data_IF_980946819777
#
_entry.id   IF_980946819777
#
_cell.length_a   1.000
_cell.length_b   1.000
_cell.length_c   1.000
_cell.angle_alpha   90.00
_cell.angle_beta   90.00
_cell.angle_gamma   90.00
#
_symmetry.space_group_name_H-M   'P 1'
#
loop_
_entity.id
_entity.type
_entity.pdbx_description
1 polymer ?
#
# COMPACT_ATOMS: atom_id res chain seq x y z
N UNK A 1 49.08 -45.18 7.17
CA UNK A 1 48.25 -44.85 7.01
C UNK A 1 47.28 -44.87 5.65
N UNK A 2 45.98 -44.98 5.73
CA UNK A 2 45.57 -44.84 4.71
C UNK A 2 45.17 -43.89 4.11
N UNK A 3 45.39 -43.55 2.80
CA UNK A 3 44.69 -41.85 2.02
C UNK A 3 43.91 -42.46 1.97
N UNK A 4 42.38 -41.77 2.79
CA UNK A 4 41.22 -41.63 2.02
C UNK A 4 40.75 -40.47 0.89
N UNK A 5 40.68 -41.52 -0.28
CA UNK A 5 40.26 -40.92 -1.74
C UNK A 5 39.37 -39.70 -1.24
N UNK A 6 39.41 -38.51 -1.83
CA UNK A 6 38.70 -37.57 -1.46
C UNK A 6 37.67 -37.63 -2.70
N UNK A 7 36.37 -37.66 -2.46
CA UNK A 7 35.21 -37.86 -3.57
C UNK A 7 35.22 -36.41 -4.07
N UNK A 8 35.76 -36.60 -4.90
CA UNK A 8 35.22 -34.62 -5.52
C UNK A 8 33.35 -34.50 -6.02
N UNK A 9 33.49 -33.59 -6.22
CA UNK A 9 32.01 -33.20 -6.55
C UNK A 9 32.01 -33.62 -8.33
N UNK A 10 31.26 -33.86 -8.57
CA UNK A 10 30.97 -33.88 -10.59
C UNK A 10 30.70 -32.37 -10.95
N UNK A 11 31.35 -32.39 -11.95
CA UNK A 11 30.51 -31.30 -12.92
C UNK A 11 29.38 -31.15 -13.18
N UNK A 12 28.83 -32.77 -13.74
CA UNK A 12 27.11 -32.83 -13.47
C UNK A 12 26.26 -32.66 -12.71
N UNK A 13 26.89 -32.86 -11.12
CA UNK A 13 25.75 -32.54 -10.19
C UNK A 13 25.51 -31.19 -10.05
N UNK A 14 26.90 -30.34 -10.45
CA UNK A 14 26.53 -29.26 -10.23
C UNK A 14 26.41 -28.40 -10.50
N UNK A 15 25.69 -29.05 -12.23
CA UNK A 15 24.69 -28.31 -13.69
C UNK A 15 23.32 -28.89 -12.97
N UNK A 16 23.42 -29.87 -12.62
CA UNK A 16 21.71 -30.09 -11.86
C UNK A 16 21.38 -29.41 -10.93
N UNK A 17 22.12 -29.60 -9.84
CA UNK A 17 21.59 -28.36 -9.18
C UNK A 17 22.00 -26.74 -9.45
N UNK A 18 22.50 -25.96 -10.14
CA UNK A 18 22.53 -24.96 -10.89
C UNK A 18 20.75 -24.79 -11.96
N UNK A 19 20.41 -26.10 -12.55
CA UNK A 19 19.19 -26.09 -13.04
C UNK A 19 18.26 -26.20 -12.27
N UNK A 20 18.44 -26.58 -11.09
CA UNK A 20 17.30 -26.85 -9.93
C UNK A 20 17.11 -25.21 -9.61
N UNK A 21 17.94 -24.84 -9.06
CA UNK A 21 18.21 -23.11 -8.43
C UNK A 21 17.65 -22.39 -10.01
N UNK A 22 17.84 -22.26 -10.77
CA UNK A 22 16.78 -21.66 -11.97
C UNK A 22 15.50 -21.63 -12.12
N UNK A 23 15.16 -23.02 -11.90
CA UNK A 23 13.80 -23.24 -12.12
C UNK A 23 12.72 -22.34 -10.52
N UNK A 24 13.40 -22.60 -9.55
CA UNK A 24 12.92 -22.06 -8.17
C UNK A 24 13.24 -20.12 -8.35
N UNK A 25 14.59 -19.72 -9.14
CA UNK A 25 14.81 -18.62 -8.90
C UNK A 25 13.46 -17.98 -9.82
N UNK A 26 13.00 -18.77 -10.94
CA UNK A 26 11.94 -17.93 -11.63
C UNK A 26 11.06 -17.93 -11.14
N UNK A 27 10.09 -18.90 -10.58
CA UNK A 27 9.05 -18.79 -10.02
C UNK A 27 8.76 -17.74 -8.39
N UNK A 28 10.19 -17.50 -7.59
CA UNK A 28 10.32 -16.97 -6.51
C UNK A 28 10.61 -15.37 -7.11
N UNK A 29 11.05 -15.30 -7.76
CA UNK A 29 11.36 -13.97 -8.22
C UNK A 29 10.42 -12.93 -8.08
N UNK A 30 9.33 -13.46 -8.86
CA UNK A 30 8.08 -12.65 -9.11
C UNK A 30 7.54 -12.56 -8.05
N UNK A 31 7.34 -13.56 -7.28
CA UNK A 31 6.29 -13.12 -5.85
C UNK A 31 7.03 -12.36 -4.86
N UNK A 32 8.55 -12.23 -4.91
CA UNK A 32 9.60 -12.06 -3.74
C UNK A 32 8.99 -10.21 -4.21
N UNK A 33 8.90 -9.64 -5.85
CA UNK A 33 9.13 -8.78 -6.16
C UNK A 33 7.56 -7.96 -5.79
N UNK A 34 6.45 -8.71 -5.89
CA UNK A 34 4.93 -8.99 -5.64
C UNK A 34 4.52 -8.45 -3.94
N UNK A 35 5.68 -8.66 -3.23
CA UNK A 35 5.86 -8.89 -1.81
C UNK A 35 6.16 -7.19 -1.50
N UNK A 36 7.10 -7.27 -1.93
CA UNK A 36 7.91 -6.14 -1.36
C UNK A 36 7.42 -4.63 -2.02
N UNK A 37 7.00 -4.76 -3.08
CA UNK A 37 5.93 -3.58 -3.43
C UNK A 37 4.71 -3.52 -3.04
N UNK A 38 3.79 -4.93 -2.21
CA UNK A 38 3.33 -4.29 -0.98
C UNK A 38 3.53 -4.04 0.21
N UNK A 39 4.56 -4.22 0.44
CA UNK A 39 4.82 -3.84 1.69
C UNK A 39 5.50 -2.00 1.77
N UNK A 40 5.81 -1.81 0.18
CA UNK A 40 5.91 -0.25 0.01
C UNK A 40 4.47 0.51 0.51
N UNK A 41 3.22 -0.27 -0.49
CA UNK A 41 2.24 0.29 -0.58
C UNK A 41 1.52 0.27 1.39
N UNK A 42 2.11 -0.72 1.79
CA UNK A 42 1.43 -0.55 2.76
C UNK A 42 2.03 0.81 4.09
N UNK A 43 2.89 1.40 3.40
CA UNK A 43 3.90 2.73 4.38
C UNK A 43 2.43 4.10 4.12
N UNK A 44 2.03 4.06 3.21
CA UNK A 44 0.87 5.01 2.79
C UNK A 44 -0.37 5.22 3.96
N UNK A 45 -1.24 3.74 3.75
CA UNK A 45 -2.34 3.93 4.88
C UNK A 45 -1.88 3.94 6.43
N UNK A 46 -0.50 3.65 6.69
CA UNK A 46 0.01 3.70 7.84
C UNK A 46 0.40 5.20 8.25
N UNK A 47 1.16 5.90 7.46
CA UNK A 47 1.45 7.40 7.26
C UNK A 47 0.21 8.31 7.16
N UNK A 48 -0.73 8.47 6.49
CA UNK A 48 -2.37 8.59 6.34
C UNK A 48 -3.16 8.70 8.14
N UNK A 49 -2.77 7.66 8.85
CA UNK A 49 -3.64 7.04 10.07
C UNK A 49 -4.30 8.33 11.13
N UNK A 50 -2.72 9.56 11.26
CA UNK A 50 -2.90 10.65 11.76
C UNK A 50 -4.13 11.37 10.86
N UNK A 51 -4.01 11.60 9.83
CA UNK A 51 -4.97 12.62 9.34
C UNK A 51 -6.33 12.22 9.43
N UNK A 52 -6.59 10.58 9.31
CA UNK A 52 -7.70 9.68 9.24
C UNK A 52 -8.76 10.42 11.01
N UNK A 53 -7.57 10.11 11.79
CA UNK A 53 -8.61 11.05 12.88
C UNK A 53 -8.87 12.30 13.08
N UNK A 54 -8.19 13.24 12.47
CA UNK A 54 -8.06 14.57 12.05
C UNK A 54 -9.16 15.35 11.77
N UNK A 55 -9.31 14.02 10.66
CA UNK A 55 -10.80 14.68 9.60
C UNK A 55 -11.65 13.92 10.20
N UNK A 56 -12.35 13.25 10.81
CA UNK A 56 -12.76 12.12 12.04
C UNK A 56 -13.33 13.02 12.85
N UNK A 57 -12.51 13.70 14.10
CA UNK A 57 -12.83 14.94 14.57
C UNK A 57 -13.05 16.27 13.86
N UNK A 58 -13.06 16.85 13.13
CA UNK A 58 -13.38 17.68 12.36
C UNK A 58 -14.84 17.78 11.66
N UNK A 59 -15.27 16.04 11.23
CA UNK A 59 -16.82 15.91 10.86
C UNK A 59 -17.66 15.98 11.94
N UNK A 60 -17.15 15.48 13.03
CA UNK A 60 -17.73 15.31 14.33
C UNK A 60 -18.24 16.81 15.02
N UNK A 61 -17.19 17.66 15.05
CA UNK A 61 -17.48 18.45 15.12
C UNK A 61 -18.14 19.86 14.82
N UNK A 62 -18.25 19.81 13.10
CA UNK A 62 -18.57 20.88 12.53
C UNK A 62 -19.79 20.03 11.64
N UNK A 63 -19.89 18.77 11.43
CA UNK A 63 -20.89 18.50 10.24
C UNK A 63 -20.08 18.46 9.26
N UNK A 64 -19.55 18.53 8.72
CA UNK A 64 -18.87 18.64 7.24
C UNK A 64 -17.36 18.50 7.29
N UNK A 65 -16.95 18.32 5.69
CA UNK A 65 -15.74 17.95 6.06
C UNK A 65 -14.95 18.36 5.18
N UNK A 66 -13.38 18.43 5.93
CA UNK A 66 -12.35 19.59 5.60
C UNK A 66 -12.28 19.03 4.23
N UNK A 67 -12.02 20.75 3.93
CA UNK A 67 -11.72 21.32 2.17
C UNK A 67 -9.81 20.30 1.56
N UNK A 68 -9.58 20.34 3.03
CA UNK A 68 -7.85 20.53 2.62
C UNK A 68 -7.04 19.77 4.22
N UNK A 69 -5.71 20.13 3.93
CA UNK A 69 -4.84 19.58 5.08
C UNK A 69 -4.90 21.08 6.01
N UNK A 70 -4.77 22.21 5.14
CA UNK A 70 -4.40 23.36 5.90
C UNK A 70 -6.22 23.95 6.69
N UNK A 71 -6.96 23.64 6.15
CA UNK A 71 -8.51 23.49 7.34
C UNK A 71 -8.37 22.35 8.79
N UNK A 72 -7.25 21.36 8.72
CA UNK A 72 -7.34 21.08 9.83
C UNK A 72 -5.77 21.15 10.66
N UNK A 73 -5.13 22.40 10.07
CA UNK A 73 -3.53 22.50 10.89
C UNK A 73 -2.69 22.18 10.37
N UNK A 74 -3.07 20.85 9.55
CA UNK A 74 -1.67 20.07 9.88
C UNK A 74 -0.18 20.19 8.14
N UNK A 75 0.52 19.66 7.70
CA UNK A 75 0.94 19.96 7.60
C UNK A 75 0.63 19.88 5.62
N UNK A 76 0.81 20.31 4.72
CA UNK A 76 1.25 20.26 3.63
C UNK A 76 1.76 19.58 2.81
N UNK A 77 2.88 19.20 3.13
CA UNK A 77 3.85 18.33 2.55
C UNK A 77 4.25 17.32 4.08
N UNK A 78 3.47 15.89 3.60
CA UNK A 78 3.45 14.58 4.01
C UNK A 78 3.58 13.71 3.26
N UNK A 79 5.85 13.25 3.49
CA UNK A 79 6.10 12.22 2.74
C UNK A 79 6.82 11.62 3.75
N UNK A 80 7.24 10.29 3.33
CA UNK A 80 7.93 9.06 3.66
C UNK A 80 8.82 8.33 2.67
N UNK A 81 9.53 7.23 2.94
CA UNK A 81 10.35 6.41 1.97
C UNK A 81 10.04 6.20 0.56
N UNK A 82 8.44 5.54 0.88
CA UNK A 82 7.92 5.24 -0.98
C UNK A 82 6.74 6.24 -0.79
N UNK A 83 6.55 7.34 -0.27
CA UNK A 83 5.05 7.93 -0.11
C UNK A 83 5.95 9.58 -0.55
N UNK A 84 5.34 10.08 -1.53
CA UNK A 84 5.60 11.46 -2.05
C UNK A 84 5.03 12.44 -1.35
N UNK A 85 4.06 12.30 -1.34
CA UNK A 85 2.79 13.29 -0.79
C UNK A 85 1.68 12.30 -0.17
N UNK A 86 0.56 13.32 0.94
CA UNK A 86 -0.68 12.83 1.45
C UNK A 86 -1.42 14.48 1.41
N UNK A 87 -2.61 14.41 0.35
CA UNK A 87 -3.23 15.21 0.56
C UNK A 87 -4.82 15.05 0.92
N UNK A 88 -5.54 16.28 1.22
CA UNK A 88 -6.96 15.51 1.62
C UNK A 88 -7.77 16.61 1.17
N UNK A 89 -9.01 16.16 0.45
CA UNK A 89 -9.93 17.07 -0.20
C UNK A 89 -11.59 16.34 0.06
N UNK A 90 -12.10 17.35 0.63
CA UNK A 90 -13.12 16.96 1.20
C UNK A 90 -13.64 15.97 2.05
N UNK A 91 -12.45 15.47 2.90
CA UNK A 91 -13.12 14.70 3.72
C UNK A 91 -11.84 13.07 3.00
N UNK A 92 -11.53 13.06 1.60
CA UNK A 92 -10.49 11.93 1.20
C UNK A 92 -9.39 12.31 1.23
N UNK A 93 -8.58 11.28 2.07
CA UNK A 93 -7.30 11.42 1.72
C UNK A 93 -6.84 10.61 0.55
N UNK A 94 -6.06 11.26 0.17
CA UNK A 94 -5.34 10.80 -1.34
C UNK A 94 -3.80 10.86 -1.01
N UNK A 95 -3.43 9.53 -1.25
CA UNK A 95 -1.79 9.20 -1.01
C UNK A 95 -1.48 8.80 -2.14
N UNK A 96 -0.22 9.44 -2.64
CA UNK A 96 0.39 9.29 -3.82
C UNK A 96 2.10 8.65 -3.47
N UNK A 97 2.34 7.69 -3.91
CA UNK A 97 3.63 6.55 -4.07
C UNK A 97 4.54 7.59 -4.93
N UNK A 98 5.75 7.61 -4.54
CA UNK A 98 6.93 8.38 -5.30
C UNK A 98 8.22 8.14 -4.47
N UNK A 99 9.51 9.21 -4.30
CA UNK A 99 10.34 8.26 -3.67
C UNK A 99 10.86 7.54 -4.06
N UNK A 100 11.61 6.50 -3.33
CA UNK A 100 12.16 5.21 -3.30
C UNK A 100 10.86 3.89 -3.76
N UNK A 101 9.59 4.42 -4.26
CA UNK A 101 8.66 3.27 -4.49
C UNK A 101 9.41 2.43 -5.72
N UNK A 102 8.85 1.64 -6.17
CA UNK A 102 8.65 0.94 -7.05
C UNK A 102 8.51 1.15 -8.48
N UNK A 103 9.31 2.02 -9.75
CA UNK A 103 9.61 2.44 -10.33
C UNK A 103 8.08 2.29 -11.31
N UNK A 104 8.45 0.73 -11.41
CA UNK A 104 7.35 0.41 -12.54
C UNK A 104 5.95 -0.22 -12.37
N UNK A 105 5.48 -0.29 -11.18
CA UNK A 105 4.45 -0.84 -10.20
C UNK A 105 3.52 -0.07 -9.34
N UNK A 106 4.21 0.94 -8.90
CA UNK A 106 3.93 1.72 -7.38
C UNK A 106 4.05 3.08 -7.49
N UNK A 107 5.42 3.51 -8.30
CA UNK A 107 5.58 5.11 -8.67
C UNK A 107 4.88 5.98 -9.44
N UNK A 108 3.62 7.51 -8.77
CA UNK A 108 2.90 7.59 -9.70
C UNK A 108 1.60 7.38 -9.20
N UNK A 109 1.28 6.26 -8.63
CA UNK A 109 0.47 5.84 -8.31
C UNK A 109 -0.19 5.94 -6.82
N UNK A 110 -1.57 6.36 -6.71
CA UNK A 110 -2.27 6.43 -5.26
C UNK A 110 -3.26 5.66 -4.70
N UNK A 111 -3.13 5.80 -3.56
CA UNK A 111 -3.94 5.18 -2.73
C UNK A 111 -5.18 5.98 -2.34
N UNK A 112 -6.57 6.46 -2.36
CA UNK A 112 -7.50 7.00 -1.66
C UNK A 112 -8.07 6.32 -0.59
N UNK A 113 -8.49 6.75 0.52
CA UNK A 113 -8.61 6.39 1.93
C UNK A 113 -9.87 7.92 2.31
N UNK A 114 -11.11 6.91 1.95
CA UNK A 114 -12.33 7.66 1.63
C UNK A 114 -13.18 7.20 2.95
N UNK A 115 -13.55 8.53 3.94
CA UNK A 115 -14.27 8.23 5.08
C UNK A 115 -15.90 7.80 4.03
N UNK A 116 -16.16 6.61 5.18
CA UNK A 116 -18.00 5.68 4.99
C UNK A 116 -19.00 6.23 6.37
N UNK A 117 -19.47 6.83 6.37
CA UNK A 117 -20.72 7.47 7.23
C UNK A 117 -21.72 6.40 7.30
N UNK A 118 -21.64 5.58 8.50
CA UNK A 118 -22.96 4.51 9.30
C UNK A 118 -24.44 5.75 9.00
N UNK A 119 -25.63 4.90 9.34
CA UNK A 119 -26.91 5.77 9.44
C UNK A 119 -26.51 6.05 11.19
N UNK A 120 -25.82 5.55 12.31
CA UNK A 120 -25.74 5.86 13.19
C UNK A 120 -24.96 7.20 13.48
N UNK A 121 -24.17 7.43 12.53
CA UNK A 121 -23.37 8.75 12.89
C UNK A 121 -21.79 8.42 12.46
N UNK A 122 -21.58 7.03 12.48
CA UNK A 122 -20.22 6.30 12.56
C UNK A 122 -19.40 6.29 11.73
N UNK A 123 -17.83 6.79 11.83
CA UNK A 123 -17.37 6.79 10.32
C UNK A 123 -15.88 5.67 10.19
N UNK A 124 -16.87 4.98 9.40
CA UNK A 124 -15.50 3.61 8.70
C UNK A 124 -14.74 4.15 7.97
N UNK A 125 -13.86 3.60 7.65
CA UNK A 125 -13.26 4.00 6.29
C UNK A 125 -13.11 3.21 5.42
N UNK A 126 -12.90 2.98 4.58
CA UNK A 126 -12.89 2.14 3.14
C UNK A 126 -11.16 2.90 2.42
N UNK A 127 -10.50 2.31 2.44
CA UNK A 127 -9.06 2.22 1.51
C UNK A 127 -8.65 1.96 0.04
N UNK A 128 -9.45 2.65 -0.72
CA UNK A 128 -9.60 2.51 -2.56
C UNK A 128 -10.66 1.34 -2.43
N UNK A 129 -10.47 0.31 -3.39
CA UNK A 129 -11.51 -0.47 -3.72
C UNK A 129 -12.10 -1.49 -2.74
N UNK A 130 -11.46 -1.26 -1.37
CA UNK A 130 -11.62 -1.84 -0.57
C UNK A 130 -13.51 -1.92 0.05
N UNK A 131 -13.68 -3.48 0.76
CA UNK A 131 -14.86 -3.46 1.15
C UNK A 131 -15.72 -1.92 2.03
N UNK A 132 -16.85 -1.91 1.46
CA UNK A 132 -17.82 -0.71 2.19
C UNK A 132 -18.33 -1.56 3.29
N UNK A 133 -18.50 -1.21 4.39
CA UNK A 133 -19.52 -1.21 5.58
C UNK A 133 -21.15 -1.19 4.80
N UNK A 134 -22.11 -1.98 5.18
CA UNK A 134 -23.01 -2.21 4.80
C UNK A 134 -24.18 -0.83 5.12
N UNK A 135 -24.74 -0.70 4.15
CA UNK A 135 -25.75 0.48 4.93
C UNK A 135 -24.95 2.06 4.84
N UNK A 136 -23.46 1.89 5.00
CA UNK A 136 -22.98 3.38 4.88
C UNK A 136 -22.87 3.94 3.68
N UNK A 137 -22.81 5.23 3.87
CA UNK A 137 -22.37 6.23 2.52
C UNK A 137 -20.82 6.80 2.46
N UNK A 138 -20.59 5.91 1.54
CA UNK A 138 -19.12 6.92 1.49
C UNK A 138 -18.61 7.96 0.12
N UNK A 139 -18.08 8.91 1.13
CA UNK A 139 -17.51 9.99 0.90
C UNK A 139 -16.15 9.69 -0.57
N UNK A 140 -16.87 10.65 -1.76
CA UNK A 140 -15.87 10.60 -3.18
C UNK A 140 -16.16 9.55 -3.76
N UNK A 141 -14.90 9.27 -4.91
CA UNK A 141 -15.41 7.91 -5.76
C UNK A 141 -13.58 7.37 -5.42
N UNK A 142 -13.71 6.41 -5.85
CA UNK A 142 -12.15 5.60 -6.35
C UNK A 142 -11.11 6.28 -6.90
N UNK A 143 -10.21 6.16 -6.33
CA UNK A 143 -9.73 6.99 -7.94
C UNK A 143 -8.83 6.81 -8.78
N UNK A 144 -9.08 6.79 -9.66
CA UNK A 144 -8.75 6.31 -11.69
C UNK A 144 -7.38 5.86 -11.51
N UNK A 145 -6.33 6.54 -10.49
CA UNK A 145 -4.63 6.33 -10.52
C UNK A 145 -4.57 5.71 -9.28
N UNK A 146 -5.74 5.01 -8.67
CA UNK A 146 -5.29 4.23 -7.44
C UNK A 146 -4.27 2.93 -7.66
N UNK A 147 -3.38 2.58 -7.10
CA UNK A 147 -2.49 1.24 -7.81
C UNK A 147 -3.41 -0.11 -7.90
N UNK A 148 -2.29 -0.94 -8.86
CA UNK A 148 -2.99 -1.81 -8.93
C UNK A 148 -3.35 -2.64 -7.58
N UNK A 149 -4.72 -3.01 -7.87
CA UNK A 149 -5.09 -4.24 -6.24
C UNK A 149 -4.00 -5.37 -5.87
N UNK A 150 -3.52 -5.79 -6.68
CA UNK A 150 -2.22 -7.07 -6.95
C UNK A 150 -1.05 -6.89 -5.57
N UNK A 151 -0.91 -4.92 -5.71
CA UNK A 151 0.00 -4.55 -5.06
C UNK A 151 -0.26 -3.88 -4.05
N UNK A 152 -1.60 -3.30 -3.40
CA UNK A 152 -2.43 -3.05 -2.73
C UNK A 152 -2.24 -3.95 -1.20
N UNK A 153 -2.33 -3.61 0.40
CA UNK A 153 -3.01 -4.46 1.22
C UNK A 153 -3.99 -5.10 1.07
N UNK A 154 -4.68 -5.89 1.92
CA UNK A 154 -5.98 -6.89 1.72
C UNK A 154 -6.72 -5.92 2.23
N UNK A 155 -6.80 -4.69 2.93
CA UNK A 155 -7.20 -3.74 3.57
C UNK A 155 -8.09 -2.59 2.34
N UNK A 156 -7.14 -2.78 1.66
CA UNK A 156 -7.33 -2.05 0.39
C UNK A 156 -7.66 -2.23 -1.02
N UNK A 157 -7.91 -3.60 -1.08
CA UNK A 157 -8.51 -4.55 -2.51
C UNK A 157 -10.32 -4.73 -1.89
N UNK A 158 -11.22 -4.87 -3.28
CA UNK A 158 -12.00 -5.49 -3.33
C UNK A 158 -12.74 -6.78 -2.83
#
# INVERSE_FOLDING_TARGET
MKAQMQKGFTLIELMIVVAIIGILAAIALPAYQDYTIRAQAAEGPSLASGLRTSIAEFYSDRGTWPANNAALGISQTISGSYVSGITSAAGVITVTYGNNANTANLANDTVTLRPAVSPAGDIAWVCSGGRVPSGATVVGAVGSGDADPKYLPAACRP
#
